data_IF_514219047914
#
_entry.id   IF_514219047914
#
_cell.length_a   1.000
_cell.length_b   1.000
_cell.length_c   1.000
_cell.angle_alpha   90.00
_cell.angle_beta   90.00
_cell.angle_gamma   90.00
#
_symmetry.space_group_name_H-M   'P 1'
#
loop_
_entity.id
_entity.type
_entity.pdbx_description
1 polymer ?
#
# COMPACT_ATOMS: atom_id res chain seq x y z
N UNK A 1 -36.12 68.44 33.36
CA UNK A 1 -36.93 68.02 32.30
C UNK A 1 -37.32 66.91 31.14
N UNK A 2 -38.36 65.91 31.48
CA UNK A 2 -38.31 64.82 30.99
C UNK A 2 -38.35 64.66 29.52
N UNK A 3 -38.57 63.18 29.07
CA UNK A 3 -39.36 62.61 27.89
C UNK A 3 -38.85 62.73 26.75
N UNK A 4 -38.48 61.64 25.71
CA UNK A 4 -38.59 59.97 25.69
C UNK A 4 -37.93 59.63 24.83
N UNK A 5 -37.06 58.11 25.74
CA UNK A 5 -37.51 56.82 25.48
C UNK A 5 -38.24 56.51 23.61
N UNK A 6 -37.05 55.74 23.30
CA UNK A 6 -37.53 54.17 22.48
C UNK A 6 -36.53 53.33 23.07
N UNK A 7 -36.77 52.36 23.89
CA UNK A 7 -36.22 50.72 24.55
C UNK A 7 -36.78 49.91 23.72
N UNK A 8 -36.30 49.05 22.86
CA UNK A 8 -36.49 47.89 22.29
C UNK A 8 -35.61 46.64 23.55
N UNK A 9 -36.97 46.11 24.31
CA UNK A 9 -36.44 45.04 24.61
C UNK A 9 -35.73 43.75 24.20
N UNK A 10 -35.51 43.01 24.25
CA UNK A 10 -34.89 42.25 25.58
C UNK A 10 -34.26 40.80 25.58
N UNK A 11 -33.46 40.13 26.02
CA UNK A 11 -33.10 38.23 26.52
C UNK A 11 -32.60 38.02 25.31
N UNK A 12 -31.56 37.31 25.28
CA UNK A 12 -31.07 35.97 26.58
C UNK A 12 -29.74 36.03 26.85
N UNK A 13 -28.85 35.40 27.68
CA UNK A 13 -27.57 34.56 28.15
C UNK A 13 -28.01 33.72 28.10
N UNK A 14 -27.44 32.33 27.54
CA UNK A 14 -27.15 31.22 28.00
C UNK A 14 -28.32 30.16 27.88
N UNK A 15 -28.04 29.14 26.58
CA UNK A 15 -27.85 28.09 26.83
C UNK A 15 -28.03 26.72 25.30
N UNK A 16 -27.37 25.28 25.76
CA UNK A 16 -27.32 24.62 24.72
C UNK A 16 -26.86 24.72 23.08
N UNK A 17 -26.10 24.27 22.65
CA UNK A 17 -24.81 22.46 22.83
C UNK A 17 -25.66 21.14 22.59
N UNK A 18 -25.53 21.62 20.96
CA UNK A 18 -26.34 20.48 20.32
C UNK A 18 -25.39 20.28 19.00
N UNK A 19 -24.25 19.11 19.01
CA UNK A 19 -23.80 18.19 18.36
C UNK A 19 -23.55 18.27 17.20
N UNK A 20 -22.41 18.26 16.77
CA UNK A 20 -21.71 17.48 15.53
C UNK A 20 -20.63 17.20 16.68
N UNK A 21 -20.82 15.94 17.29
CA UNK A 21 -19.67 14.61 17.40
C UNK A 21 -19.89 13.88 16.15
N UNK A 22 -18.89 14.26 15.46
CA UNK A 22 -18.54 13.05 14.62
C UNK A 22 -17.96 12.57 15.41
N UNK A 23 -18.50 10.88 15.46
CA UNK A 23 -18.23 9.77 15.73
C UNK A 23 -16.65 9.43 16.00
N UNK A 24 -15.74 10.40 16.23
CA UNK A 24 -14.28 10.23 16.63
C UNK A 24 -14.93 8.68 17.36
N UNK A 25 -14.29 7.61 16.78
CA UNK A 25 -14.14 6.09 17.58
C UNK A 25 -13.14 6.21 17.63
N UNK A 26 -12.63 5.93 19.23
CA UNK A 26 -11.42 6.26 20.20
C UNK A 26 -10.71 4.78 19.27
N UNK A 27 -9.71 5.40 18.59
CA UNK A 27 -8.77 4.15 18.26
C UNK A 27 -7.96 4.02 19.66
N UNK A 28 -8.31 2.98 20.29
CA UNK A 28 -7.50 2.41 21.24
C UNK A 28 -5.84 2.25 21.09
N UNK A 29 -5.11 3.17 21.99
CA UNK A 29 -4.08 3.06 21.18
C UNK A 29 -2.89 2.18 21.47
N UNK A 30 -2.42 1.73 20.44
CA UNK A 30 -1.62 0.40 20.23
C UNK A 30 -0.01 1.54 19.85
N UNK A 31 0.38 1.51 21.06
CA UNK A 31 1.90 2.43 21.47
C UNK A 31 2.69 2.29 20.14
N UNK A 32 3.17 3.59 19.88
CA UNK A 32 4.86 4.24 19.32
C UNK A 32 4.14 3.73 17.61
N UNK A 33 2.95 3.76 17.46
CA UNK A 33 2.82 3.54 15.56
C UNK A 33 2.24 5.46 15.29
N UNK A 34 2.89 6.04 14.54
CA UNK A 34 1.97 7.05 14.16
C UNK A 34 0.51 7.24 13.49
N UNK A 35 0.10 6.25 13.50
CA UNK A 35 -1.32 6.09 13.46
C UNK A 35 -1.73 5.96 11.87
N UNK A 36 -0.54 5.43 10.96
CA UNK A 36 -0.25 5.29 9.80
C UNK A 36 -1.10 3.31 9.88
N UNK A 37 -2.40 4.19 8.72
CA UNK A 37 -3.32 2.57 8.45
C UNK A 37 -3.20 2.47 6.71
N UNK A 38 -3.01 1.54 6.59
CA UNK A 38 -3.02 1.16 4.77
C UNK A 38 -4.11 1.10 4.28
N UNK A 39 -5.31 1.02 5.21
CA UNK A 39 -6.72 0.42 5.04
C UNK A 39 -6.38 -0.54 3.67
N UNK A 40 -5.70 -1.55 4.11
CA UNK A 40 -5.83 -3.15 2.93
C UNK A 40 -7.04 -3.79 3.78
N UNK A 41 -8.06 -4.33 3.05
CA UNK A 41 -8.92 -5.18 2.99
C UNK A 41 -8.62 -6.97 3.13
N UNK A 42 -7.08 -7.23 3.28
CA UNK A 42 -6.58 -8.38 3.44
C UNK A 42 -5.19 -8.14 4.14
N UNK A 43 -4.33 -9.25 4.01
CA UNK A 43 -3.44 -9.51 4.48
C UNK A 43 -1.60 -8.48 3.50
N UNK A 44 -1.40 -7.64 4.19
CA UNK A 44 -0.38 -7.16 3.64
C UNK A 44 1.24 -8.39 4.17
N UNK A 45 2.01 -8.65 3.26
CA UNK A 45 2.97 -9.70 3.47
C UNK A 45 4.12 -9.19 3.11
N UNK A 46 4.12 -8.02 2.39
CA UNK A 46 5.47 -7.06 1.62
C UNK A 46 5.32 -5.93 1.88
N UNK A 47 6.76 -4.73 2.52
CA UNK A 47 6.36 -3.46 2.41
C UNK A 47 7.46 -3.21 1.67
N UNK A 48 7.76 -2.36 0.59
CA UNK A 48 9.16 -1.54 0.70
C UNK A 48 9.03 -0.30 0.27
N UNK A 49 10.10 0.80 0.61
CA UNK A 49 9.99 1.99 0.43
C UNK A 49 10.95 2.19 -0.70
N UNK A 50 10.11 3.10 -1.64
CA UNK A 50 11.03 3.59 -3.03
C UNK A 50 11.87 5.00 -2.36
N UNK A 51 12.79 5.23 -3.38
CA UNK A 51 13.39 6.58 -3.49
C UNK A 51 12.55 7.92 -3.32
N UNK A 52 11.67 7.75 -3.89
CA UNK A 52 10.98 9.18 -3.78
C UNK A 52 10.11 9.22 -2.24
N UNK A 53 10.42 8.18 -1.48
CA UNK A 53 9.48 8.19 -0.06
C UNK A 53 8.37 7.62 -0.02
N UNK A 54 7.77 6.86 -1.29
CA UNK A 54 6.63 5.83 -1.57
C UNK A 54 6.83 4.92 -1.24
N UNK A 55 6.11 4.00 -0.94
CA UNK A 55 5.69 2.89 0.18
C UNK A 55 4.64 1.86 -1.21
N UNK A 56 5.65 0.89 -1.46
CA UNK A 56 4.64 -0.32 -2.19
C UNK A 56 4.79 -1.39 -1.10
N UNK A 57 3.30 -2.07 -1.50
CA UNK A 57 2.07 -2.65 -0.92
C UNK A 57 2.38 -3.94 -1.18
N UNK A 58 2.71 -5.16 -1.30
CA UNK A 58 2.17 -6.29 -1.31
C UNK A 58 1.49 -7.08 -0.72
N UNK A 59 0.56 -8.14 -1.24
CA UNK A 59 -0.21 -9.13 -0.43
C UNK A 59 -1.33 -9.49 -1.26
N UNK A 60 -2.57 -10.29 0.11
CA UNK A 60 -3.43 -11.16 -0.07
C UNK A 60 -3.98 -9.79 0.04
N UNK A 61 -5.00 -9.20 -0.48
CA UNK A 61 -5.54 -8.38 -0.51
C UNK A 61 -6.41 -7.86 -1.52
N UNK A 62 -7.99 -7.14 -1.78
CA UNK A 62 -8.63 -6.76 -2.83
C UNK A 62 -8.72 -4.94 -2.59
N UNK A 63 -8.42 -4.60 -1.78
CA UNK A 63 -8.40 -2.92 -1.52
C UNK A 63 -6.90 -2.66 -0.69
N UNK A 64 -6.79 -1.18 -1.19
CA UNK A 64 -5.86 -0.25 -0.56
C UNK A 64 -5.90 1.01 -0.52
N UNK A 65 -6.24 1.57 0.59
CA UNK A 65 -6.59 3.02 0.66
C UNK A 65 -7.88 3.47 -0.07
N UNK A 66 -8.93 2.57 0.89
CA UNK A 66 -9.88 2.63 0.13
C UNK A 66 -10.84 2.36 -1.61
N UNK A 67 -9.80 1.77 -2.05
CA UNK A 67 -9.86 1.55 -3.45
C UNK A 67 -9.45 0.60 -3.93
N UNK A 68 -10.19 -0.31 -5.15
CA UNK A 68 -9.62 -1.68 -5.56
C UNK A 68 -8.54 -1.54 -5.68
N UNK A 69 -7.52 -2.36 -5.50
CA UNK A 69 -5.94 -2.69 -5.74
C UNK A 69 -5.97 -4.22 -5.17
N UNK A 70 -5.95 -5.07 -5.93
CA UNK A 70 -5.76 -6.30 -6.87
C UNK A 70 -4.49 -6.97 -6.31
N UNK A 71 -4.06 -7.34 -4.94
CA UNK A 71 -2.49 -7.83 -4.72
C UNK A 71 -1.41 -7.08 -4.14
N UNK A 72 -1.42 -5.78 -5.15
CA UNK A 72 -0.58 -4.89 -5.09
C UNK A 72 -0.86 -3.18 -5.21
N UNK A 73 -0.15 -2.74 -4.95
CA UNK A 73 -0.77 -1.40 -4.65
C UNK A 73 0.29 -0.35 -3.98
N UNK A 74 0.30 1.23 -3.82
CA UNK A 74 1.22 1.92 -3.82
C UNK A 74 0.90 2.98 -3.06
N UNK A 75 1.36 3.56 -1.60
CA UNK A 75 1.12 4.98 -1.01
C UNK A 75 2.00 5.68 -1.03
N UNK A 76 1.32 6.87 -0.84
CA UNK A 76 2.83 8.00 -1.31
C UNK A 76 3.45 8.17 0.32
N UNK A 77 4.38 9.21 0.54
CA UNK A 77 4.67 9.28 1.56
C UNK A 77 4.13 9.77 2.73
N UNK A 78 2.82 10.76 2.85
CA UNK A 78 2.01 11.51 3.58
C UNK A 78 1.23 9.78 4.00
N UNK A 79 0.92 8.45 3.31
CA UNK A 79 0.18 7.19 3.79
C UNK A 79 -1.31 7.66 2.73
N UNK A 80 -1.31 8.34 1.95
CA UNK A 80 -2.37 8.32 0.65
C UNK A 80 -2.17 7.51 -0.42
N UNK A 81 -3.19 6.90 -0.84
CA UNK A 81 -3.11 5.99 -2.10
C UNK A 81 -2.64 6.85 -3.47
N UNK A 82 -1.62 6.23 -3.89
CA UNK A 82 -1.18 6.56 -5.16
C UNK A 82 -1.84 5.72 -6.27
N UNK A 83 -3.39 6.42 -6.39
CA UNK A 83 -3.97 6.30 -7.38
C UNK A 83 -3.94 5.70 -9.08
N UNK A 84 -1.89 6.62 -9.49
CA UNK A 84 -1.86 6.48 -10.61
C UNK A 84 -1.21 4.62 -10.60
N UNK A 85 -0.91 4.22 -9.49
CA UNK A 85 0.04 2.93 -9.57
C UNK A 85 -1.49 1.76 -9.27
N UNK A 86 -1.87 1.03 -10.16
CA UNK A 86 -2.75 -0.01 -10.45
C UNK A 86 -2.66 -1.06 -11.37
N UNK A 87 -1.32 -1.76 -10.95
CA UNK A 87 -0.75 -2.47 -11.83
C UNK A 87 -1.55 -4.10 -11.89
N UNK A 88 -1.86 -4.52 -10.86
CA UNK A 88 -2.84 -5.68 -10.48
C UNK A 88 -2.06 -6.79 -10.31
N UNK A 89 -2.27 -8.11 -9.77
CA UNK A 89 -1.71 -9.32 -9.68
C UNK A 89 -2.92 -10.09 -9.39
N UNK A 90 -3.07 -11.29 -10.23
CA UNK A 90 -4.28 -12.57 -9.65
C UNK A 90 -4.04 -13.29 -8.87
N UNK A 91 -2.50 -12.95 -8.02
CA UNK A 91 -2.76 -13.46 -6.96
C UNK A 91 -1.69 -13.14 -5.77
N UNK A 92 -1.38 -13.63 -4.66
CA UNK A 92 -0.21 -13.20 -3.89
C UNK A 92 0.56 -12.80 -4.10
N UNK A 93 1.02 -11.33 -3.95
CA UNK A 93 2.96 -11.17 -4.44
C UNK A 93 3.63 -10.87 -2.92
N UNK A 94 4.50 -12.08 -3.15
CA UNK A 94 5.31 -12.39 -1.77
C UNK A 94 6.67 -11.62 -1.23
N UNK A 95 6.59 -10.58 -2.45
CA UNK A 95 8.09 -9.72 -2.04
C UNK A 95 8.35 -8.62 -3.13
N UNK A 96 9.22 -7.88 -3.02
CA UNK A 96 9.67 -7.02 -3.34
C UNK A 96 11.31 -6.81 -3.73
N UNK A 97 11.91 -6.34 -4.54
CA UNK A 97 13.88 -6.24 -4.33
C UNK A 97 13.82 -4.88 -5.42
N UNK A 98 14.31 -3.81 -4.50
CA UNK A 98 14.25 -2.69 -5.11
C UNK A 98 15.55 -2.93 -5.94
N UNK A 99 15.76 -1.83 -6.86
CA UNK A 99 16.83 -2.33 -7.26
C UNK A 99 17.90 -0.74 -7.91
N UNK A 100 19.01 -0.63 -7.68
CA UNK A 100 19.95 1.12 -7.82
C UNK A 100 19.85 1.66 -9.26
N UNK A 101 19.08 0.83 -10.29
CA UNK A 101 18.45 1.80 -11.69
C UNK A 101 16.96 2.17 -11.25
N UNK A 102 16.68 2.07 -9.86
CA UNK A 102 14.74 2.35 -9.91
C UNK A 102 14.23 1.33 -10.22
N UNK A 103 14.60 0.32 -10.97
CA UNK A 103 13.64 -0.72 -11.15
C UNK A 103 13.28 -1.56 -9.84
N UNK A 104 12.42 -2.24 -10.70
CA UNK A 104 11.73 -2.82 -9.09
C UNK A 104 11.32 -4.55 -9.43
N UNK A 105 12.01 -5.72 -8.54
CA UNK A 105 11.88 -7.00 -9.08
C UNK A 105 10.75 -7.50 -8.18
N UNK A 106 9.41 -7.52 -8.67
CA UNK A 106 8.12 -8.21 -7.68
C UNK A 106 7.94 -9.89 -8.07
N UNK A 107 8.07 -10.53 -6.98
CA UNK A 107 7.88 -11.91 -7.00
C UNK A 107 6.82 -12.34 -5.91
N UNK A 108 5.87 -13.68 -5.99
CA UNK A 108 4.78 -13.61 -5.93
C UNK A 108 4.14 -15.32 -6.76
N UNK A 109 2.71 -15.62 -5.99
CA UNK A 109 1.94 -16.75 -6.19
C UNK A 109 1.26 -16.57 -7.86
N UNK A 110 1.65 -15.41 -8.25
CA UNK A 110 0.52 -14.76 -9.66
C UNK A 110 1.01 -15.37 -10.62
N UNK A 111 0.47 -15.73 -11.30
CA UNK A 111 0.29 -15.98 -13.82
C UNK A 111 -0.22 -15.05 -14.23
N UNK A 112 -0.52 -13.89 -13.50
CA UNK A 112 -0.78 -13.14 -14.68
C UNK A 112 -0.79 -11.42 -13.32
N UNK A 113 -0.04 -10.39 -14.10
CA UNK A 113 0.30 -9.68 -13.63
C UNK A 113 0.19 -8.41 -14.68
N UNK A 114 -0.45 -7.32 -13.92
CA UNK A 114 -1.27 -6.01 -15.15
C UNK A 114 -1.81 -6.95 -16.39
N UNK A 115 -2.64 -7.48 -15.85
CA UNK A 115 -3.54 -8.57 -17.20
C UNK A 115 -2.47 -8.62 -18.45
N UNK A 116 -1.36 -9.37 -18.00
CA UNK A 116 -0.42 -10.20 -19.08
C UNK A 116 -0.06 -11.15 -18.15
N UNK A 117 -0.28 -12.40 -19.00
CA UNK A 117 0.61 -13.88 -18.64
C UNK A 117 2.22 -13.94 -17.96
N UNK A 118 1.91 -13.37 -16.85
CA UNK A 118 3.51 -13.41 -16.47
C UNK A 118 3.28 -14.00 -14.99
N UNK A 119 4.20 -15.27 -15.03
CA UNK A 119 4.33 -15.82 -13.66
C UNK A 119 5.57 -15.59 -12.71
N UNK A 120 4.73 -16.01 -11.29
CA UNK A 120 6.08 -15.86 -10.51
C UNK A 120 6.99 -14.76 -9.61
N UNK A 121 7.39 -13.73 -10.94
CA UNK A 121 8.32 -13.67 -11.04
C UNK A 121 8.56 -12.33 -12.49
N UNK A 122 8.09 -10.70 -11.86
CA UNK A 122 8.55 -9.76 -13.04
C UNK A 122 9.38 -8.74 -12.68
N UNK A 123 9.71 -7.76 -13.72
CA UNK A 123 10.51 -6.65 -13.31
C UNK A 123 9.73 -4.79 -13.89
N UNK A 124 9.60 -4.33 -12.99
CA UNK A 124 9.32 -2.80 -13.13
C UNK A 124 10.26 -2.02 -13.40
N UNK A 125 10.08 -1.10 -14.66
CA UNK A 125 11.22 -0.18 -14.80
C UNK A 125 10.73 0.92 -13.91
N UNK A 126 11.61 2.06 -14.04
CA UNK A 126 11.89 2.90 -13.10
C UNK A 126 10.39 3.77 -13.47
N UNK A 127 9.51 3.62 -14.32
CA UNK A 127 8.62 4.04 -14.89
C UNK A 127 7.24 3.55 -14.30
N UNK A 128 7.82 2.41 -13.56
CA UNK A 128 6.58 1.47 -13.49
C UNK A 128 5.67 1.00 -14.61
N UNK A 129 6.56 0.78 -15.76
CA UNK A 129 6.06 -0.06 -16.68
C UNK A 129 6.46 -1.65 -16.64
N UNK A 130 5.74 -2.74 -17.15
CA UNK A 130 7.02 -3.66 -17.11
C UNK A 130 8.04 -3.75 -18.09
N UNK A 131 9.08 -4.30 -17.63
CA UNK A 131 10.39 -4.79 -18.35
C UNK A 131 9.85 -6.07 -18.52
N UNK A 132 9.80 -6.03 -20.23
CA UNK A 132 9.38 -7.20 -21.23
C UNK A 132 10.62 -7.75 -21.75
N UNK A 133 11.89 -7.16 -21.45
CA UNK A 133 13.47 -8.10 -21.57
C UNK A 133 13.32 -9.30 -20.52
N UNK A 134 12.85 -8.62 -19.51
CA UNK A 134 13.02 -9.35 -18.04
C UNK A 134 12.11 -10.86 -18.14
N UNK A 135 12.55 -12.05 -18.47
CA UNK A 135 11.94 -13.56 -18.66
C UNK A 135 12.85 -14.40 -18.17
N UNK A 136 13.13 -14.69 -16.78
CA UNK A 136 13.44 -16.01 -16.08
C UNK A 136 12.36 -16.80 -16.10
N UNK A 137 13.22 -18.35 -16.25
CA UNK A 137 12.56 -19.56 -16.28
C UNK A 137 12.69 -19.75 -15.14
N UNK A 138 11.54 -19.39 -14.02
CA UNK A 138 10.99 -20.08 -12.47
C UNK A 138 10.57 -20.92 -12.20
N UNK A 139 10.72 -22.00 -12.04
CA UNK A 139 10.14 -23.37 -12.18
C UNK A 139 9.25 -23.48 -10.77
N UNK A 140 9.34 -22.73 -9.68
CA UNK A 140 8.94 -23.02 -8.23
C UNK A 140 8.73 -21.58 -7.49
N UNK A 141 7.71 -21.99 -6.41
CA UNK A 141 7.62 -20.81 -5.91
C UNK A 141 9.22 -19.91 -5.35
N UNK A 142 8.92 -18.87 -5.35
CA UNK A 142 9.63 -18.02 -4.26
C UNK A 142 9.91 -17.55 -3.72
N UNK A 143 10.40 -18.21 -2.16
CA UNK A 143 10.05 -17.46 -0.83
C UNK A 143 10.76 -16.44 -0.04
N UNK A 144 11.97 -16.26 -0.86
CA UNK A 144 12.55 -15.23 -0.72
C UNK A 144 13.39 -14.62 -1.93
N UNK A 145 13.98 -13.15 -2.10
CA UNK A 145 14.53 -12.82 -3.14
C UNK A 145 15.55 -11.98 -2.38
N UNK A 146 17.38 -11.44 -2.74
CA UNK A 146 17.77 -10.57 -2.46
C UNK A 146 18.64 -10.52 -3.80
N UNK A 147 19.30 -8.96 -3.83
CA UNK A 147 20.29 -8.26 -4.81
C UNK A 147 21.76 -8.49 -4.40
N UNK A 148 22.48 -8.72 -5.17
CA UNK A 148 24.23 -8.43 -4.35
C UNK A 148 24.14 -7.29 -5.32
N UNK A 149 25.66 -7.02 -4.95
CA UNK A 149 25.86 -5.57 -4.89
C UNK A 149 26.80 -5.59 -6.57
N UNK A 150 26.69 -7.20 -7.17
CA UNK A 150 27.62 -7.07 -8.62
C UNK A 150 25.80 -7.10 -9.35
N UNK A 151 24.88 -6.59 -9.20
CA UNK A 151 23.23 -7.29 -9.36
C UNK A 151 22.69 -8.05 -9.67
N UNK A 152 23.30 -9.24 -9.40
CA UNK A 152 22.54 -10.57 -9.24
C UNK A 152 21.64 -10.85 -8.42
N UNK A 153 20.78 -11.43 -8.67
CA UNK A 153 19.60 -11.59 -8.03
C UNK A 153 19.45 -13.56 -7.26
N UNK A 154 20.05 -13.66 -6.11
CA UNK A 154 19.83 -14.89 -5.36
C UNK A 154 18.07 -15.17 -5.06
N UNK A 155 17.58 -16.29 -5.09
CA UNK A 155 16.18 -17.31 -5.15
C UNK A 155 16.24 -17.86 -4.01
N UNK A 156 15.78 -17.51 -3.07
CA UNK A 156 15.41 -18.81 -1.85
C UNK A 156 14.41 -19.76 -2.51
N UNK A 157 14.20 -20.38 -2.99
CA UNK A 157 12.82 -21.34 -3.94
C UNK A 157 13.11 -22.53 -2.82
N UNK A 158 11.77 -23.09 -2.73
CA UNK A 158 11.41 -24.51 -2.13
C UNK A 158 12.16 -25.50 -3.26
N UNK A 159 12.86 -26.15 -2.85
CA UNK A 159 13.88 -27.26 -3.52
C UNK A 159 12.97 -28.79 -2.77
N UNK A 160 11.88 -29.69 -3.53
CA UNK A 160 11.28 -31.06 -2.98
C UNK A 160 12.04 -31.47 -2.99
N UNK A 161 13.62 -31.36 -2.80
CA UNK A 161 14.68 -32.49 -2.93
C UNK A 161 15.27 -33.26 -2.00
N UNK A 162 14.35 -33.21 -0.90
CA UNK A 162 14.90 -33.31 0.31
C UNK A 162 13.60 -34.97 1.18
N UNK A 163 12.77 -35.70 0.12
CA UNK A 163 12.29 -36.96 0.68
C UNK A 163 13.37 -37.65 0.59
N UNK A 164 13.94 -38.22 1.08
CA UNK A 164 14.92 -39.21 0.85
C UNK A 164 14.07 -40.57 1.88
#
# INVERSE_FOLDING_TARGET
MFITSVRWLRIGLTLFLLAWIALARPALAAGVLDGFDPQADGTVVATVMQRDGKLLVGGYFGTLGGAVRNNIGRLNGDGTLDTGFNPGANSTVAGFVVQPDGKRVVFGMFNQFAGQARQTLIRLNADDSLDNGFNPVVNNQIRSMVQQPDGKLLLGERSPKWAG
#
